data_IF_043025844449
#
_entry.id   IF_043025844449
#
_cell.length_a   1.000
_cell.length_b   1.000
_cell.length_c   1.000
_cell.angle_alpha   90.00
_cell.angle_beta   90.00
_cell.angle_gamma   90.00
#
_symmetry.space_group_name_H-M   'P 1'
#
loop_
_entity.id
_entity.type
_entity.pdbx_description
1 polymer ?
#
# COMPACT_ATOMS: atom_id res chain seq x y z
N UNK A 1 -4.51 -10.57 5.56
CA UNK A 1 -4.30 -9.70 5.80
C UNK A 1 -4.97 -8.95 6.28
N UNK A 2 -5.23 -8.03 7.37
CA UNK A 2 -6.33 -7.21 7.65
C UNK A 2 -5.72 -5.92 7.37
N UNK A 3 -5.13 -4.96 6.31
CA UNK A 3 -4.72 -3.88 6.44
C UNK A 3 -5.65 -2.67 7.48
N UNK A 4 -4.89 -1.96 8.38
CA UNK A 4 -5.58 -0.96 9.01
C UNK A 4 -4.55 0.31 8.61
N UNK A 5 -5.81 1.64 8.80
CA UNK A 5 -5.08 2.70 8.83
C UNK A 5 -4.09 2.93 9.53
N UNK A 6 -3.20 3.64 9.07
CA UNK A 6 -1.81 4.09 9.70
C UNK A 6 -0.95 2.99 9.96
N UNK A 7 -0.66 1.92 9.78
CA UNK A 7 -0.07 0.86 9.43
C UNK A 7 1.25 1.07 8.19
N UNK A 8 2.29 0.71 8.55
CA UNK A 8 3.58 1.34 7.01
C UNK A 8 3.51 -0.65 6.69
N UNK A 9 3.57 -0.94 5.29
CA UNK A 9 3.78 -2.04 4.06
C UNK A 9 5.09 -1.91 3.75
N UNK A 10 5.64 -2.70 3.14
CA UNK A 10 6.66 -2.82 2.21
C UNK A 10 5.71 -3.37 0.97
N UNK A 11 6.38 -2.53 -0.50
CA UNK A 11 5.69 -2.65 -1.26
C UNK A 11 6.44 -2.52 -2.41
N UNK A 12 7.02 -2.86 -3.64
CA UNK A 12 7.62 -2.78 -4.61
C UNK A 12 7.47 -1.78 -5.40
N UNK A 13 7.71 -0.41 -5.34
CA UNK A 13 7.22 0.69 -6.30
C UNK A 13 8.52 0.77 -7.15
N UNK A 14 7.51 0.94 -8.49
CA UNK A 14 8.53 1.24 -9.60
C UNK A 14 9.32 2.09 -10.05
N UNK A 15 10.85 2.45 -10.36
CA UNK A 15 11.12 4.12 -11.01
C UNK A 15 10.44 4.35 -12.25
N UNK A 16 10.51 5.78 -12.36
CA UNK A 16 9.96 6.55 -13.36
C UNK A 16 10.59 6.31 -14.61
N UNK A 17 11.16 4.53 -15.17
CA UNK A 17 11.30 4.25 -16.12
C UNK A 17 10.16 2.97 -16.21
N UNK A 18 10.09 2.83 -14.91
CA UNK A 18 8.89 1.84 -14.84
C UNK A 18 9.99 0.20 -15.54
N UNK A 19 11.17 0.21 -15.19
CA UNK A 19 12.05 -1.16 -15.75
C UNK A 19 12.26 -1.59 -14.37
N UNK A 20 12.87 -1.08 -12.99
CA UNK A 20 13.00 -1.91 -12.07
C UNK A 20 12.22 -1.28 -10.88
N UNK A 21 11.89 -1.95 -9.87
CA UNK A 21 11.48 -2.02 -8.63
C UNK A 21 12.21 -1.66 -7.43
N UNK A 22 12.33 -1.03 -6.47
CA UNK A 22 12.69 -0.99 -5.19
C UNK A 22 11.29 -0.72 -3.95
N UNK A 23 11.78 -1.98 -3.38
CA UNK A 23 10.70 -2.16 -1.99
C UNK A 23 10.93 -0.67 -1.16
N UNK A 24 9.85 -0.17 -1.31
CA UNK A 24 9.48 1.28 -0.38
C UNK A 24 8.62 0.65 0.65
N UNK A 25 8.34 1.66 2.19
CA UNK A 25 7.25 1.67 2.46
C UNK A 25 6.45 2.51 2.39
N UNK A 26 4.97 2.14 2.20
CA UNK A 26 3.82 2.99 2.38
C UNK A 26 3.26 3.10 3.62
N UNK A 27 2.27 4.21 3.62
CA UNK A 27 1.38 4.10 4.81
C UNK A 27 -0.15 4.05 3.71
N UNK A 28 -0.85 2.90 4.55
CA UNK A 28 -2.06 2.81 4.76
C UNK A 28 -3.16 4.00 5.08
N UNK A 29 -3.98 5.01 4.02
CA UNK A 29 -4.35 6.59 4.54
C UNK A 29 -5.71 5.99 4.58
N UNK A 30 -6.35 4.96 4.11
CA UNK A 30 -7.99 4.75 3.67
C UNK A 30 -8.37 3.97 5.05
N UNK A 31 -9.55 4.01 5.29
CA UNK A 31 -10.28 3.65 6.81
C UNK A 31 -10.35 2.14 6.86
N UNK A 32 -10.19 1.81 7.85
CA UNK A 32 -10.47 0.44 8.73
C UNK A 32 -11.64 -0.29 7.74
N UNK A 33 -12.61 0.43 7.72
CA UNK A 33 -14.03 -0.08 7.14
C UNK A 33 -13.97 -0.28 5.66
N UNK A 34 -13.16 0.63 4.96
CA UNK A 34 -12.91 0.92 3.61
C UNK A 34 -12.05 -0.54 2.95
N UNK A 35 -10.98 -0.40 4.12
CA UNK A 35 -10.07 -2.00 3.66
C UNK A 35 -10.82 -3.13 4.25
N UNK A 36 -12.15 -3.03 4.83
CA UNK A 36 -12.50 -4.58 4.51
C UNK A 36 -13.77 -4.96 3.78
N UNK A 37 -13.89 -3.84 2.82
CA UNK A 37 -14.88 -3.98 1.63
C UNK A 37 -13.92 -4.10 0.54
N UNK A 38 -12.84 -3.32 0.59
CA UNK A 38 -11.91 -3.00 -0.96
C UNK A 38 -10.90 -3.85 -0.57
N UNK A 39 -10.24 -4.18 -2.10
CA UNK A 39 -8.81 -4.81 -2.20
C UNK A 39 -7.86 -3.64 -2.34
N UNK A 40 -8.39 -2.44 -2.38
CA UNK A 40 -7.30 -1.37 -2.46
C UNK A 40 -7.45 -0.29 -0.82
N UNK A 41 -6.43 0.28 -1.15
CA UNK A 41 -5.57 1.00 -0.12
C UNK A 41 -5.29 2.27 -0.05
N UNK A 42 -5.41 3.04 -1.46
CA UNK A 42 -5.13 4.58 -1.39
C UNK A 42 -5.97 5.25 -0.98
#
# INVERSE_FOLDING_TARGET
MEFRQGEIVLLPFPFDDLTKAKTRPALIVSSNRFNQISRTVI
#
